data_IF_715513660360
#
_entry.id   IF_715513660360
#
_cell.length_a   1.000
_cell.length_b   1.000
_cell.length_c   1.000
_cell.angle_alpha   90.00
_cell.angle_beta   90.00
_cell.angle_gamma   90.00
#
_symmetry.space_group_name_H-M   'P 1'
#
loop_
_entity.id
_entity.type
_entity.pdbx_description
1 polymer ?
#
# COMPACT_ATOMS: atom_id res chain seq x y z
N UNK A 1 33.20 11.64 -42.93
CA UNK A 1 33.53 12.82 -43.77
C UNK A 1 32.13 12.60 -44.40
N UNK A 2 31.27 14.24 -44.31
CA UNK A 2 29.77 14.43 -44.56
C UNK A 2 29.84 14.09 -46.09
N UNK A 3 28.60 13.35 -46.74
CA UNK A 3 27.40 13.92 -47.48
C UNK A 3 26.19 14.01 -47.02
N UNK A 4 25.59 15.24 -47.22
CA UNK A 4 24.23 15.43 -47.39
C UNK A 4 23.80 14.84 -48.34
N UNK A 5 22.61 14.73 -48.46
CA UNK A 5 21.36 14.89 -49.56
C UNK A 5 20.16 14.29 -49.40
N UNK A 6 19.16 14.98 -49.90
CA UNK A 6 18.07 14.43 -49.49
C UNK A 6 17.37 15.80 -48.12
N UNK A 7 16.99 16.56 -48.54
CA UNK A 7 15.67 17.22 -47.75
C UNK A 7 14.45 16.21 -47.41
N UNK A 8 14.52 15.93 -46.42
CA UNK A 8 13.51 15.47 -45.22
C UNK A 8 12.79 16.54 -44.89
N UNK A 9 11.45 16.84 -45.23
CA UNK A 9 10.42 17.62 -44.69
C UNK A 9 10.05 16.54 -42.95
N UNK A 10 10.12 17.45 -42.31
CA UNK A 10 9.89 16.89 -40.73
C UNK A 10 8.16 16.70 -40.55
N UNK A 11 8.04 15.18 -41.94
CA UNK A 11 6.46 15.23 -41.66
C UNK A 11 6.33 14.12 -39.98
N UNK A 12 5.64 14.69 -39.07
CA UNK A 12 4.99 14.33 -37.95
C UNK A 12 6.01 14.14 -36.79
N UNK A 13 6.13 15.65 -36.38
CA UNK A 13 6.12 16.06 -35.02
C UNK A 13 4.64 15.26 -34.69
N UNK A 14 4.66 14.65 -34.12
CA UNK A 14 3.26 13.83 -33.03
C UNK A 14 3.28 15.07 -31.62
N UNK A 15 2.34 15.98 -31.49
CA UNK A 15 2.48 16.47 -30.16
C UNK A 15 2.11 15.32 -28.97
N UNK A 16 2.74 15.84 -27.84
CA UNK A 16 2.71 14.16 -26.91
C UNK A 16 1.25 14.50 -26.62
N UNK A 17 0.26 13.51 -27.13
CA UNK A 17 -0.84 13.02 -26.84
C UNK A 17 -1.09 12.74 -25.19
N UNK A 18 -1.40 13.22 -24.06
CA UNK A 18 -0.64 13.03 -22.50
C UNK A 18 -2.66 12.38 -22.51
N UNK A 19 -3.54 12.68 -22.79
CA UNK A 19 -4.84 12.42 -23.00
C UNK A 19 -5.74 12.28 -23.83
N UNK A 20 -6.07 11.09 -23.99
CA UNK A 20 -6.80 10.62 -25.89
C UNK A 20 -7.98 11.33 -26.03
N UNK A 21 -7.86 12.17 -27.43
CA UNK A 21 -9.32 12.45 -28.17
C UNK A 21 -9.08 14.34 -27.23
N UNK A 22 -7.96 14.79 -26.54
CA UNK A 22 -7.90 16.13 -26.67
C UNK A 22 -6.63 16.77 -26.72
N UNK A 23 -6.64 17.91 -27.77
CA UNK A 23 -5.51 18.79 -28.18
C UNK A 23 -5.10 19.82 -27.27
N UNK A 24 -3.82 19.96 -26.64
CA UNK A 24 -3.77 20.89 -25.39
C UNK A 24 -3.81 22.51 -26.23
N UNK A 25 -3.92 23.22 -25.61
CA UNK A 25 -4.03 24.86 -25.95
C UNK A 25 -2.78 25.06 -27.18
N UNK A 26 -2.83 25.27 -28.28
CA UNK A 26 -1.72 25.26 -29.03
C UNK A 26 -1.12 26.53 -29.35
N UNK A 27 -1.76 27.79 -28.26
CA UNK A 27 -0.84 28.91 -27.93
C UNK A 27 0.18 28.58 -26.87
N UNK A 28 -0.19 27.39 -26.41
CA UNK A 28 1.26 27.54 -25.34
C UNK A 28 2.42 26.50 -26.00
N UNK A 29 2.25 26.22 -27.44
CA UNK A 29 2.98 25.11 -27.73
C UNK A 29 4.56 25.72 -27.94
N UNK A 30 4.88 27.15 -28.19
CA UNK A 30 6.35 28.03 -28.58
C UNK A 30 6.86 27.80 -27.05
N UNK A 31 6.15 28.42 -25.69
CA UNK A 31 7.10 28.19 -24.74
C UNK A 31 7.04 26.76 -24.49
N UNK A 32 6.33 25.35 -24.48
CA UNK A 32 6.96 24.75 -24.47
C UNK A 32 7.99 23.76 -24.96
N UNK A 33 8.16 24.33 -26.05
CA UNK A 33 9.28 24.00 -27.04
C UNK A 33 10.51 24.74 -26.86
N UNK A 34 10.29 26.05 -26.01
CA UNK A 34 11.51 27.03 -25.78
C UNK A 34 12.01 26.32 -24.24
N UNK A 35 11.16 26.06 -23.56
CA UNK A 35 11.26 25.40 -22.24
C UNK A 35 11.84 23.87 -22.06
N UNK A 36 11.59 22.85 -22.95
CA UNK A 36 12.24 21.32 -23.43
C UNK A 36 14.04 21.68 -23.65
N UNK A 37 14.11 22.69 -24.11
CA UNK A 37 15.43 22.88 -24.76
C UNK A 37 16.78 23.94 -23.62
N UNK A 38 15.79 23.81 -22.20
CA UNK A 38 15.91 24.26 -21.33
C UNK A 38 16.21 23.59 -20.30
N UNK A 39 15.61 22.52 -20.64
CA UNK A 39 15.67 21.56 -19.26
C UNK A 39 16.98 20.90 -19.08
N UNK A 40 17.32 20.47 -17.42
CA UNK A 40 17.91 20.20 -16.81
C UNK A 40 18.83 18.69 -17.16
N UNK A 41 19.51 18.13 -18.37
CA UNK A 41 19.44 16.94 -18.90
C UNK A 41 20.60 16.10 -18.13
N UNK A 42 21.50 16.85 -17.42
CA UNK A 42 22.33 15.95 -16.13
C UNK A 42 21.98 15.35 -15.05
N UNK A 43 20.85 16.09 -14.64
CA UNK A 43 20.21 14.61 -13.38
C UNK A 43 18.70 14.16 -13.85
N UNK A 44 19.01 13.10 -14.21
CA UNK A 44 17.90 12.39 -14.50
C UNK A 44 16.53 12.92 -13.89
N UNK A 45 16.55 12.78 -12.47
CA UNK A 45 15.70 13.31 -11.50
C UNK A 45 14.86 14.33 -11.73
N UNK A 46 15.84 15.97 -12.50
CA UNK A 46 15.48 17.27 -12.45
C UNK A 46 14.62 17.14 -13.84
N UNK A 47 15.65 16.65 -14.85
CA UNK A 47 15.16 16.52 -15.72
C UNK A 47 13.89 15.82 -16.37
N UNK A 48 13.37 14.69 -15.58
CA UNK A 48 12.22 14.43 -15.10
C UNK A 48 10.60 15.30 -14.56
N UNK A 49 10.99 15.96 -13.61
CA UNK A 49 10.58 16.63 -12.60
C UNK A 49 10.48 18.10 -13.69
N UNK A 50 11.02 18.51 -14.23
CA UNK A 50 11.05 19.67 -15.16
C UNK A 50 10.67 19.78 -16.53
N UNK A 51 10.69 18.51 -17.59
CA UNK A 51 9.54 17.66 -18.70
C UNK A 51 8.63 17.81 -18.02
N UNK A 52 7.94 17.38 -17.00
CA UNK A 52 6.45 16.87 -16.25
C UNK A 52 5.84 18.29 -16.08
N UNK A 53 6.36 18.92 -15.59
CA UNK A 53 5.99 20.46 -15.59
C UNK A 53 5.51 21.43 -16.74
N UNK A 54 6.90 21.16 -17.82
CA UNK A 54 6.63 21.83 -18.76
C UNK A 54 5.32 21.35 -19.95
N UNK A 55 5.36 20.03 -19.58
CA UNK A 55 3.69 19.09 -20.00
C UNK A 55 2.48 19.44 -19.55
N UNK A 56 2.83 19.40 -18.18
CA UNK A 56 1.61 19.82 -17.42
C UNK A 56 1.11 21.42 -18.19
N UNK A 57 2.19 22.52 -18.08
CA UNK A 57 1.79 23.95 -18.59
C UNK A 57 1.28 23.88 -20.14
N UNK A 58 1.67 22.68 -20.78
CA UNK A 58 1.43 23.04 -22.04
C UNK A 58 -0.50 22.23 -21.98
N UNK A 59 -0.80 21.90 -21.19
CA UNK A 59 -2.02 21.28 -21.17
C UNK A 59 -3.27 21.89 -20.09
N UNK A 60 -2.58 23.20 -19.90
CA UNK A 60 -3.38 24.43 -18.62
C UNK A 60 -4.00 25.24 -19.29
N UNK A 61 -5.68 25.01 -19.82
CA UNK A 61 -6.02 26.23 -20.39
C UNK A 61 -6.07 27.63 -20.19
N UNK A 62 -5.73 28.35 -20.94
CA UNK A 62 -5.87 29.63 -21.32
C UNK A 62 -6.75 30.80 -19.97
N UNK A 63 -7.32 30.19 -19.90
CA UNK A 63 -8.19 30.83 -18.55
C UNK A 63 -7.71 31.28 -17.19
N UNK A 64 -6.64 30.15 -17.60
CA UNK A 64 -5.89 30.46 -15.86
C UNK A 64 -4.69 31.26 -15.75
N UNK A 65 -3.81 31.76 -16.92
CA UNK A 65 -2.85 32.40 -17.48
C UNK A 65 -2.36 34.10 -16.75
N UNK A 66 -3.87 34.73 -16.02
CA UNK A 66 -3.79 36.06 -15.83
C UNK A 66 -4.00 36.34 -14.30
N UNK A 67 -2.89 36.18 -13.14
CA UNK A 67 -2.29 36.49 -12.06
C UNK A 67 -0.63 35.90 -11.68
N UNK A 68 -0.48 36.05 -11.82
CA UNK A 68 1.36 36.37 -10.95
C UNK A 68 1.34 37.34 -9.72
N UNK A 69 0.94 37.31 -8.49
CA UNK A 69 1.76 37.92 -7.73
C UNK A 69 1.23 37.27 -6.18
N UNK A 70 2.99 37.13 -5.27
CA UNK A 70 2.41 36.47 -4.07
C UNK A 70 1.98 37.22 -3.04
N UNK A 71 1.04 36.70 -2.44
CA UNK A 71 0.41 37.47 -1.01
C UNK A 71 -0.33 36.46 -0.12
N UNK A 72 -0.29 36.22 1.00
CA UNK A 72 -1.06 35.41 1.56
C UNK A 72 -2.77 34.78 1.05
N UNK A 73 -2.62 33.47 1.10
CA UNK A 73 -3.62 32.71 0.59
C UNK A 73 -5.39 33.26 0.50
N UNK A 74 -5.78 33.61 0.14
CA UNK A 74 -7.40 34.64 0.00
C UNK A 74 -8.07 33.36 -0.25
N UNK A 75 -9.48 33.34 0.27
CA UNK A 75 -10.37 32.85 0.35
C UNK A 75 -10.68 32.38 -1.35
N UNK A 76 -10.13 33.15 -2.54
CA UNK A 76 -10.46 32.73 -3.98
C UNK A 76 -9.62 31.69 -3.89
N UNK A 77 -8.13 31.61 -3.45
CA UNK A 77 -6.70 30.38 -3.26
C UNK A 77 -7.75 29.25 -3.10
N UNK A 78 -8.31 29.06 -1.57
CA UNK A 78 -8.83 28.04 -1.49
C UNK A 78 -10.46 27.33 -2.36
N UNK A 79 -10.77 28.75 -2.83
CA UNK A 79 -11.72 28.54 -3.51
C UNK A 79 -11.47 27.82 -5.24
N UNK A 80 -10.44 28.13 -5.52
CA UNK A 80 -9.80 28.41 -6.83
C UNK A 80 -9.17 26.33 -6.68
N UNK A 81 -8.39 25.87 -5.41
CA UNK A 81 -7.81 24.84 -5.39
C UNK A 81 -9.40 23.87 -4.90
N UNK A 82 -10.71 24.27 -4.80
CA UNK A 82 -11.55 23.75 -4.64
C UNK A 82 -12.22 23.41 -5.91
N UNK A 83 -12.31 24.17 -6.80
CA UNK A 83 -12.01 23.85 -8.46
C UNK A 83 -11.39 22.94 -8.98
N UNK A 84 -10.16 23.63 -8.57
CA UNK A 84 -8.74 22.49 -9.33
C UNK A 84 -9.49 21.01 -8.92
N UNK A 85 -9.68 20.74 -7.71
CA UNK A 85 -10.08 19.48 -6.90
C UNK A 85 -11.53 18.95 -7.65
N UNK A 86 -12.66 19.86 -7.97
CA UNK A 86 -14.10 19.65 -8.65
C UNK A 86 -13.70 18.93 -10.04
N UNK A 87 -12.64 19.87 -10.61
CA UNK A 87 -12.51 20.05 -12.33
C UNK A 87 -11.79 18.47 -12.42
N UNK A 88 -10.61 18.06 -11.50
CA UNK A 88 -10.16 16.65 -11.19
C UNK A 88 -11.11 15.56 -11.02
N UNK A 89 -12.14 15.82 -9.92
CA UNK A 89 -12.78 14.76 -9.66
C UNK A 89 -14.01 14.37 -11.04
N UNK A 90 -14.35 16.00 -12.15
CA UNK A 90 -15.40 15.62 -13.17
C UNK A 90 -14.62 14.91 -14.19
N UNK A 91 -13.69 15.68 -13.70
CA UNK A 91 -12.75 15.33 -15.91
C UNK A 91 -11.76 14.10 -16.21
N UNK A 92 -10.96 14.42 -15.11
CA UNK A 92 -9.56 13.77 -14.79
C UNK A 92 -10.49 12.13 -14.00
N UNK A 93 -10.90 12.02 -13.05
CA UNK A 93 -11.20 11.00 -12.08
C UNK A 93 -12.29 10.06 -12.88
N UNK A 94 -13.21 10.67 -13.71
CA UNK A 94 -14.25 9.94 -14.67
C UNK A 94 -13.53 9.33 -15.65
N UNK A 95 -12.65 9.75 -16.07
CA UNK A 95 -11.27 9.08 -17.16
C UNK A 95 -10.83 8.10 -16.29
N UNK A 96 -10.43 8.34 -14.92
CA UNK A 96 -9.38 7.08 -14.06
C UNK A 96 -9.93 6.36 -13.97
N UNK A 97 -11.74 6.18 -13.70
CA UNK A 97 -12.60 5.19 -13.04
C UNK A 97 -13.21 4.34 -14.01
N UNK A 98 -12.97 3.97 -15.86
CA UNK A 98 -12.79 3.37 -16.51
C UNK A 98 -11.68 2.52 -16.26
N UNK A 99 -10.07 3.17 -16.17
CA UNK A 99 -8.65 2.59 -15.84
C UNK A 99 -8.27 1.95 -14.85
N UNK A 100 -9.20 1.96 -13.40
CA UNK A 100 -8.75 1.66 -12.13
C UNK A 100 -9.57 0.16 -12.81
N UNK A 101 -10.06 -0.47 -13.51
CA UNK A 101 -10.19 -1.73 -13.58
C UNK A 101 -8.57 -2.05 -14.52
N UNK A 102 -8.23 -3.37 -14.14
CA UNK A 102 -7.01 -3.94 -14.50
C UNK A 102 -6.77 -3.59 -15.82
N UNK A 103 -5.32 -2.89 -16.38
CA UNK A 103 -5.21 -2.99 -18.21
C UNK A 103 -6.20 -3.92 -18.82
N UNK A 104 -6.42 -4.30 -19.92
CA UNK A 104 -6.91 -5.10 -20.63
C UNK A 104 -6.27 -6.32 -21.29
N UNK A 105 -5.25 -6.29 -20.82
CA UNK A 105 -4.01 -7.29 -20.72
C UNK A 105 -3.76 -7.92 -19.38
N UNK A 106 -3.98 -7.40 -18.66
CA UNK A 106 -3.79 -7.65 -17.24
C UNK A 106 -5.40 -8.68 -16.59
N UNK A 107 -6.33 -8.21 -17.28
CA UNK A 107 -7.85 -8.78 -17.24
C UNK A 107 -8.29 -9.79 -17.56
N UNK A 108 -7.30 -10.22 -19.00
CA UNK A 108 -7.63 -11.01 -19.48
C UNK A 108 -6.08 -12.00 -19.50
N UNK A 109 -5.05 -11.58 -19.17
CA UNK A 109 -3.92 -12.44 -18.95
C UNK A 109 -2.94 -12.03 -17.90
N UNK A 110 -3.17 -12.24 -16.80
CA UNK A 110 -2.43 -11.68 -15.14
C UNK A 110 -1.05 -12.41 -15.29
N UNK A 111 -0.89 -13.81 -16.01
CA UNK A 111 0.39 -14.38 -15.74
C UNK A 111 1.08 -14.00 -16.51
N UNK A 112 0.20 -13.95 -18.07
CA UNK A 112 1.58 -13.28 -19.04
C UNK A 112 2.56 -11.93 -18.90
N UNK A 113 1.43 -11.22 -17.75
CA UNK A 113 1.86 -9.71 -17.22
C UNK A 113 3.21 -10.11 -16.57
N UNK A 114 2.98 -10.61 -15.75
CA UNK A 114 4.36 -11.37 -14.63
C UNK A 114 5.35 -11.98 -15.55
N UNK A 115 5.15 -12.76 -16.36
CA UNK A 115 5.86 -13.25 -17.35
C UNK A 115 7.17 -12.34 -18.23
N UNK A 116 6.17 -11.11 -18.13
CA UNK A 116 6.68 -9.69 -18.88
C UNK A 116 7.65 -9.42 -17.87
N UNK A 117 6.84 -9.44 -16.98
CA UNK A 117 7.74 -8.40 -15.98
C UNK A 117 9.34 -9.31 -15.71
N UNK A 118 8.93 -10.48 -15.42
CA UNK A 118 10.04 -11.60 -14.54
C UNK A 118 11.21 -11.79 -16.29
N UNK A 119 10.68 -11.81 -16.91
CA UNK A 119 11.47 -11.98 -18.48
C UNK A 119 12.38 -10.42 -18.01
N UNK A 120 12.21 -9.00 -18.00
CA UNK A 120 12.54 -8.35 -17.88
C UNK A 120 13.36 -8.09 -17.19
N UNK A 121 13.39 -8.53 -15.35
CA UNK A 121 14.13 -8.76 -14.68
C UNK A 121 15.02 -9.87 -14.85
N UNK A 122 14.82 -10.95 -15.75
CA UNK A 122 15.98 -11.78 -16.20
C UNK A 122 17.12 -10.87 -16.73
N UNK A 123 16.37 -10.46 -17.98
CA UNK A 123 17.43 -9.41 -19.22
C UNK A 123 18.20 -8.23 -18.16
N UNK A 124 17.94 -7.87 -17.32
CA UNK A 124 18.15 -6.83 -16.75
C UNK A 124 19.23 -7.33 -15.38
N UNK A 125 19.51 -8.63 -15.27
CA UNK A 125 19.76 -9.51 -14.11
C UNK A 125 19.85 -9.16 -12.87
N UNK A 126 18.51 -8.77 -12.74
CA UNK A 126 17.91 -8.17 -11.49
C UNK A 126 16.98 -9.54 -10.98
N UNK A 127 16.69 -10.44 -11.86
CA UNK A 127 15.83 -11.34 -11.44
C UNK A 127 17.03 -12.52 -10.19
N UNK A 128 16.93 -13.13 -9.24
CA UNK A 128 17.43 -13.99 -8.43
C UNK A 128 17.26 -15.04 -8.53
N UNK A 129 17.72 -16.44 -9.02
CA UNK A 129 16.90 -18.05 -9.09
C UNK A 129 17.90 -18.66 -8.38
N UNK A 130 19.43 -18.56 -7.95
CA UNK A 130 19.87 -19.59 -6.87
C UNK A 130 20.10 -19.13 -5.39
N UNK A 131 20.44 -19.80 -5.05
CA UNK A 131 20.68 -19.96 -3.29
C UNK A 131 18.87 -19.60 -2.54
N UNK A 132 18.84 -19.00 -1.84
CA UNK A 132 17.66 -18.98 -0.97
C UNK A 132 16.38 -19.43 -1.27
N UNK A 133 15.98 -18.88 -3.19
CA UNK A 133 14.99 -19.11 -3.75
C UNK A 133 14.70 -20.75 -4.27
N UNK A 134 15.84 -21.73 -4.49
CA UNK A 134 15.97 -22.53 -5.20
C UNK A 134 15.71 -22.38 -6.60
N UNK A 135 14.86 -23.46 -7.06
CA UNK A 135 14.22 -23.29 -8.65
C UNK A 135 12.54 -23.09 -8.86
N UNK A 136 12.57 -21.54 -7.85
CA UNK A 136 11.03 -21.46 -8.05
C UNK A 136 11.43 -19.94 -8.00
N UNK A 137 9.80 -19.57 -8.66
CA UNK A 137 9.35 -18.18 -8.36
C UNK A 137 8.75 -17.80 -7.43
N UNK A 138 8.83 -16.73 -6.33
CA UNK A 138 8.26 -16.37 -5.40
C UNK A 138 7.73 -15.16 -5.58
N UNK A 139 6.43 -15.10 -5.60
CA UNK A 139 5.38 -14.11 -5.79
C UNK A 139 4.45 -13.95 -4.46
N UNK A 140 4.00 -12.59 -4.53
CA UNK A 140 3.21 -11.87 -3.03
C UNK A 140 2.47 -11.23 -4.09
N UNK A 141 0.94 -11.59 -3.84
CA UNK A 141 -0.04 -10.95 -3.16
C UNK A 141 -0.05 -9.70 -2.11
N UNK A 142 -0.05 -7.79 -2.66
CA UNK A 142 -0.72 -7.03 -1.32
C UNK A 142 -1.29 -6.37 -1.48
N UNK A 143 -2.27 -6.14 -0.48
CA UNK A 143 -3.38 -4.81 -1.10
C UNK A 143 -2.83 -3.57 0.15
N UNK A 144 -3.40 -2.33 0.08
CA UNK A 144 -3.32 -1.25 1.10
C UNK A 144 -5.09 -0.42 0.47
N UNK A 145 -5.34 0.16 1.79
CA UNK A 145 -6.50 1.31 1.41
C UNK A 145 -5.80 2.72 1.95
N UNK A 146 -5.57 3.46 0.75
CA UNK A 146 -5.22 4.43 1.35
C UNK A 146 -6.52 5.67 0.56
N UNK A 147 -6.66 6.53 2.33
CA UNK A 147 -7.21 7.65 1.60
C UNK A 147 -8.95 6.55 1.39
N UNK A 148 -9.55 7.40 0.17
CA UNK A 148 -10.94 7.20 -0.57
C UNK A 148 -10.66 6.00 -1.69
N UNK A 149 -9.25 5.39 -1.30
CA UNK A 149 -9.00 4.71 -2.80
C UNK A 149 -8.43 2.99 -2.39
N UNK A 150 -7.93 1.81 -2.64
CA UNK A 150 -8.06 0.52 -2.37
C UNK A 150 -6.92 0.43 -3.82
N UNK A 151 -5.94 -0.14 -3.54
CA UNK A 151 -4.47 -0.71 -4.28
C UNK A 151 -4.46 -2.06 -4.11
N UNK A 152 -4.20 -2.98 -5.16
CA UNK A 152 -3.74 -3.99 -5.15
C UNK A 152 -2.16 -3.84 -5.60
N UNK A 153 -1.94 -5.45 -5.71
CA UNK A 153 -0.23 -5.02 -6.27
C UNK A 153 -0.08 -6.86 -6.28
N UNK A 154 0.83 -6.99 -7.36
CA UNK A 154 1.64 -8.18 -7.44
C UNK A 154 3.27 -8.07 -7.57
N UNK A 155 3.95 -8.21 -6.13
CA UNK A 155 5.49 -8.27 -6.02
C UNK A 155 5.83 -9.49 -6.58
N UNK A 156 7.61 -9.40 -7.06
CA UNK A 156 8.27 -10.45 -7.17
C UNK A 156 9.31 -10.73 -5.61
N UNK A 157 9.52 -11.42 -5.13
CA UNK A 157 10.45 -11.71 -3.99
C UNK A 157 11.84 -12.28 -4.60
N UNK A 158 12.12 -12.53 -5.44
CA UNK A 158 13.03 -13.39 -6.49
C UNK A 158 13.75 -12.02 -6.55
N UNK A 159 14.07 -10.53 -6.15
CA UNK A 159 14.94 -9.79 -6.52
C UNK A 159 15.39 -9.02 -4.66
N UNK A 160 16.76 -8.02 -5.09
CA UNK A 160 17.49 -7.70 -3.65
C UNK A 160 16.55 -7.01 -2.66
N UNK A 161 15.41 -6.15 -3.89
CA UNK A 161 14.89 -4.68 -2.93
C UNK A 161 12.77 -5.37 -3.08
N UNK A 162 12.86 -6.03 -2.15
CA UNK A 162 11.19 -7.05 -2.19
C UNK A 162 9.93 -5.85 -2.08
N UNK A 163 10.54 -4.96 -1.00
CA UNK A 163 9.31 -3.79 -1.00
C UNK A 163 9.95 -2.49 -1.92
N UNK A 164 10.12 -2.41 -2.75
CA UNK A 164 10.67 -1.14 -3.50
C UNK A 164 9.13 -1.20 -4.42
N UNK A 165 8.49 0.22 -4.84
CA UNK A 165 7.73 0.27 -5.19
C UNK A 165 7.65 -0.44 -6.83
N UNK A 166 9.11 -0.36 -7.39
CA UNK A 166 9.60 -0.43 -8.66
C UNK A 166 9.00 -2.10 -8.70
N UNK A 167 9.31 -2.97 -7.67
CA UNK A 167 9.12 -4.39 -7.90
C UNK A 167 7.16 -4.53 -7.63
N UNK A 168 6.42 -3.63 -7.67
CA UNK A 168 5.05 -3.80 -7.29
C UNK A 168 4.69 -3.78 -8.98
N UNK A 169 3.57 -4.71 -8.88
CA UNK A 169 3.05 -4.76 -10.24
C UNK A 169 1.85 -4.61 -9.79
N UNK A 170 0.98 -3.28 -10.02
CA UNK A 170 -0.01 -3.01 -9.57
C UNK A 170 -1.09 -3.84 -10.59
N UNK A 171 -2.34 -4.62 -9.56
CA UNK A 171 -2.95 -5.39 -10.59
C UNK A 171 -4.41 -5.01 -10.36
N UNK A 172 -4.78 -4.28 -9.34
CA UNK A 172 -5.81 -3.49 -9.33
C UNK A 172 -6.06 -2.04 -8.59
N UNK A 173 -6.50 -0.90 -8.77
CA UNK A 173 -6.97 0.23 -8.10
C UNK A 173 -8.43 1.01 -8.55
N UNK A 174 -8.72 1.03 -7.11
CA UNK A 174 -10.26 1.28 -7.07
C UNK A 174 -10.83 2.59 -6.37
N UNK A 175 -11.83 2.94 -6.57
CA UNK A 175 -12.28 4.23 -5.69
C UNK A 175 -13.04 3.29 -4.28
N UNK A 176 -12.75 3.45 -2.79
CA UNK A 176 -13.60 2.13 -2.23
C UNK A 176 -12.44 1.67 -1.21
N UNK A 177 -13.33 1.10 -0.08
CA UNK A 177 -12.87 0.46 1.10
C UNK A 177 -12.04 -1.00 0.88
N UNK A 178 -11.29 -1.60 1.01
CA UNK A 178 -10.54 -2.89 1.34
C UNK A 178 -11.27 -3.94 1.79
N UNK A 179 -12.35 -3.64 2.07
CA UNK A 179 -13.71 -4.56 2.31
C UNK A 179 -13.88 -5.65 1.56
N UNK A 180 -14.98 -6.66 2.10
CA UNK A 180 -14.67 -7.73 1.75
C UNK A 180 -15.65 -7.47 0.30
N UNK A 181 -17.06 -6.50 0.52
CA UNK A 181 -18.22 -6.49 -0.51
C UNK A 181 -17.45 -6.15 -1.89
N UNK A 182 -16.34 -4.88 -1.61
CA UNK A 182 -15.71 -4.41 -3.03
C UNK A 182 -15.04 -5.00 -3.43
N UNK A 183 -13.82 -5.95 -2.25
CA UNK A 183 -13.34 -6.90 -3.33
C UNK A 183 -13.98 -8.49 -4.16
N UNK A 184 -14.98 -8.64 -3.29
CA UNK A 184 -15.85 -10.07 -4.19
C UNK A 184 -15.77 -9.52 -5.85
N UNK A 185 -15.97 -7.93 -6.07
CA UNK A 185 -15.71 -7.62 -7.58
C UNK A 185 -14.69 -7.85 -8.41
N UNK A 186 -13.62 -8.38 -7.52
CA UNK A 186 -11.99 -8.38 -8.40
C UNK A 186 -11.78 -10.19 -8.57
N UNK A 187 -13.04 -11.13 -7.67
CA UNK A 187 -12.49 -12.33 -7.90
C UNK A 187 -12.36 -13.46 -8.92
N UNK A 188 -13.44 -12.98 -9.88
CA UNK A 188 -13.58 -13.87 -11.32
C UNK A 188 -12.49 -13.08 -12.01
N UNK A 189 -12.13 -11.70 -11.40
CA UNK A 189 -11.35 -10.89 -12.82
C UNK A 189 -9.66 -10.74 -12.59
N UNK A 190 -9.69 -11.10 -11.06
CA UNK A 190 -8.09 -10.76 -11.00
C UNK A 190 -7.46 -12.25 -9.66
N UNK A 191 -8.17 -12.35 -8.87
CA UNK A 191 -8.14 -13.73 -7.78
C UNK A 191 -7.71 -14.95 -8.26
N UNK A 192 -9.20 -15.22 -9.15
CA UNK A 192 -8.71 -16.79 -9.35
C UNK A 192 -7.83 -16.15 -11.46
N UNK A 193 -7.79 -15.53 -11.63
CA UNK A 193 -6.61 -15.79 -12.24
C UNK A 193 -4.57 -15.98 -11.76
N UNK A 194 -4.74 -15.72 -10.69
CA UNK A 194 -3.37 -15.50 -9.88
C UNK A 194 -2.97 -16.80 -8.90
N UNK A 195 -2.66 -17.08 -8.36
CA UNK A 195 -1.89 -18.19 -7.82
C UNK A 195 -1.64 -20.28 -8.80
N UNK A 196 -1.77 -19.75 -10.14
CA UNK A 196 -0.83 -20.39 -11.37
C UNK A 196 0.26 -21.15 -10.69
N UNK A 197 0.38 -22.61 -10.93
CA UNK A 197 1.54 -23.22 -10.60
C UNK A 197 3.26 -23.08 -11.07
N UNK A 198 3.07 -22.37 -12.26
CA UNK A 198 4.39 -22.23 -12.72
C UNK A 198 4.54 -20.88 -14.15
N UNK A 199 5.38 -20.51 -14.29
CA UNK A 199 5.31 -19.38 -15.04
C UNK A 199 6.95 -19.35 -15.94
N UNK A 200 6.61 -18.73 -17.16
CA UNK A 200 8.11 -18.79 -18.29
C UNK A 200 8.64 -17.67 -17.91
N UNK A 201 10.14 -17.54 -17.94
CA UNK A 201 11.01 -16.74 -18.30
C UNK A 201 11.95 -17.21 -19.11
N UNK A 202 11.39 -16.59 -20.55
CA UNK A 202 12.40 -17.05 -21.62
C UNK A 202 11.41 -18.11 -22.24
N UNK A 203 12.83 -18.90 -21.73
CA UNK A 203 12.25 -20.15 -22.74
C UNK A 203 12.26 -21.23 -21.40
N UNK A 204 12.94 -20.61 -20.65
CA UNK A 204 12.94 -22.05 -19.14
C UNK A 204 11.04 -21.72 -18.39
N UNK A 205 10.71 -23.15 -18.06
CA UNK A 205 9.35 -22.68 -17.01
C UNK A 205 10.10 -23.05 -15.42
N UNK A 206 9.05 -22.34 -14.87
CA UNK A 206 9.90 -22.53 -13.27
C UNK A 206 8.70 -22.48 -12.28
N UNK A 207 8.52 -23.18 -11.22
CA UNK A 207 7.17 -23.55 -10.59
C UNK A 207 7.36 -22.38 -9.26
N UNK A 208 6.02 -21.90 -9.05
CA UNK A 208 6.19 -20.70 -8.34
C UNK A 208 5.50 -20.95 -6.64
N UNK A 209 5.47 -20.63 -6.10
CA UNK A 209 5.21 -20.39 -4.80
C UNK A 209 4.39 -18.71 -4.44
N UNK A 210 3.28 -18.68 -3.70
CA UNK A 210 2.61 -17.64 -3.68
C UNK A 210 2.48 -17.35 -1.97
N UNK A 211 2.85 -15.92 -1.78
CA UNK A 211 2.36 -15.53 -0.32
C UNK A 211 1.33 -14.55 -0.35
N UNK A 212 0.91 -14.45 0.76
CA UNK A 212 -0.25 -13.60 0.60
C UNK A 212 0.25 -12.15 2.18
N UNK A 213 0.21 -10.78 1.74
CA UNK A 213 0.66 -9.47 2.96
C UNK A 213 0.03 -8.58 2.56
N UNK A 214 0.00 -7.39 4.10
CA UNK A 214 -0.65 -6.76 3.91
C UNK A 214 -1.27 -6.52 4.95
N UNK A 215 -1.99 -4.86 5.54
CA UNK A 215 -2.64 -4.83 6.58
C UNK A 215 -3.43 -6.04 7.03
N UNK A 216 -3.86 -5.94 8.37
CA UNK A 216 -4.71 -7.30 8.94
C UNK A 216 -6.27 -7.50 8.26
N UNK A 217 -6.65 -6.29 7.92
CA UNK A 217 -7.79 -5.80 7.53
C UNK A 217 -8.07 -6.57 5.92
N UNK A 218 -7.58 -5.72 5.28
CA UNK A 218 -7.14 -6.56 3.82
C UNK A 218 -6.98 -7.74 3.87
N UNK A 219 -6.17 -8.48 4.96
CA UNK A 219 -6.11 -10.22 4.92
C UNK A 219 -7.19 -10.34 5.39
N UNK A 220 -8.07 -10.08 6.13
CA UNK A 220 -9.74 -10.65 7.06
C UNK A 220 -10.48 -10.58 5.60
N UNK A 221 -10.35 -9.53 5.25
CA UNK A 221 -11.44 -9.18 4.15
C UNK A 221 -10.98 -10.68 2.79
N UNK A 222 -9.78 -10.85 2.66
CA UNK A 222 -9.40 -11.59 1.47
C UNK A 222 -9.64 -13.53 1.83
N UNK A 223 -9.99 -13.40 3.30
CA UNK A 223 -10.37 -15.31 4.13
C UNK A 223 -12.09 -14.73 4.58
N UNK A 224 -12.40 -13.72 4.49
CA UNK A 224 -13.71 -13.66 4.59
C UNK A 224 -14.13 -13.94 6.52
N UNK A 225 -12.59 -13.63 6.65
CA UNK A 225 -12.69 -13.10 8.53
C UNK A 225 -13.24 -11.59 8.66
N UNK A 226 -14.24 -12.08 9.66
CA UNK A 226 -14.62 -10.88 10.36
C UNK A 226 -13.96 -9.21 10.53
N UNK A 227 -13.12 -9.07 11.63
CA UNK A 227 -12.21 -7.72 11.91
C UNK A 227 -11.27 -8.82 11.83
N UNK A 228 -9.74 -7.73 12.30
CA UNK A 228 -8.94 -7.95 13.26
C UNK A 228 -8.87 -7.94 14.85
N UNK A 229 -10.44 -7.28 15.61
CA UNK A 229 -10.42 -7.46 16.71
C UNK A 229 -11.81 -9.02 17.08
N UNK A 230 -11.70 -9.47 16.23
CA UNK A 230 -12.21 -10.61 16.50
C UNK A 230 -12.49 -11.25 17.94
N UNK A 231 -13.31 -12.52 18.20
CA UNK A 231 -13.20 -13.17 19.24
C UNK A 231 -11.70 -14.70 18.97
N UNK A 232 -11.75 -14.56 17.45
CA UNK A 232 -10.31 -15.16 16.41
C UNK A 232 -9.90 -14.61 16.06
N UNK A 233 -8.89 -13.86 16.67
CA UNK A 233 -8.19 -12.89 15.87
C UNK A 233 -7.16 -13.37 14.74
N UNK A 234 -6.74 -13.88 15.22
CA UNK A 234 -5.19 -14.48 14.47
C UNK A 234 -5.57 -15.59 13.13
N UNK A 235 -5.14 -15.18 11.70
CA UNK A 235 -5.26 -15.46 10.49
C UNK A 235 -4.98 -17.27 10.77
N UNK A 236 -4.03 -17.20 11.46
CA UNK A 236 -3.27 -18.40 11.36
C UNK A 236 -3.58 -19.58 11.55
N UNK A 237 -4.18 -19.18 13.25
CA UNK A 237 -4.83 -20.13 14.39
C UNK A 237 -6.14 -19.89 14.63
N UNK A 238 -6.86 -20.87 15.12
CA UNK A 238 -8.44 -20.81 15.80
C UNK A 238 -8.16 -20.33 17.50
N UNK A 239 -7.27 -19.74 17.89
CA UNK A 239 -6.86 -19.66 19.27
C UNK A 239 -7.70 -18.27 19.26
N UNK A 240 -9.21 -18.46 20.64
CA UNK A 240 -10.02 -17.30 21.27
C UNK A 240 -8.38 -16.20 21.73
N UNK A 241 -9.26 -15.38 21.74
CA UNK A 241 -8.39 -14.00 22.09
C UNK A 241 -8.66 -13.89 23.80
N UNK A 242 -8.90 -15.21 24.47
CA UNK A 242 -8.99 -15.13 25.81
C UNK A 242 -7.89 -15.86 25.91
N UNK A 243 -7.72 -17.09 25.26
CA UNK A 243 -6.35 -18.05 25.42
C UNK A 243 -4.95 -17.60 25.52
N UNK A 244 -4.67 -16.03 24.74
CA UNK A 244 -3.57 -15.88 24.89
C UNK A 244 -2.81 -15.48 26.20
N UNK A 245 -3.83 -15.09 26.81
CA UNK A 245 -3.01 -15.33 28.25
C UNK A 245 -2.25 -16.46 28.55
N UNK A 246 -3.06 -17.31 28.09
CA UNK A 246 -2.38 -18.86 28.79
C UNK A 246 -1.27 -19.54 27.89
N UNK A 247 -0.97 -18.79 26.66
CA UNK A 247 -0.14 -19.21 26.13
C UNK A 247 -0.46 -20.75 25.39
N UNK A 248 -1.71 -20.85 24.93
CA UNK A 248 -2.07 -22.02 24.66
C UNK A 248 -2.47 -21.88 23.04
N UNK A 249 -1.96 -22.33 21.75
CA UNK A 249 -2.37 -22.35 20.43
C UNK A 249 -3.21 -22.98 20.29
N UNK A 250 -3.91 -22.59 19.47
CA UNK A 250 -4.99 -23.11 18.95
C UNK A 250 -4.53 -24.03 17.33
N UNK A 251 -5.54 -24.75 17.30
CA UNK A 251 -5.55 -25.28 15.91
C UNK A 251 -5.10 -24.74 14.69
N UNK A 252 -4.32 -25.17 13.69
CA UNK A 252 -3.64 -24.51 12.59
C UNK A 252 -4.63 -23.99 11.44
N UNK A 253 -5.41 -22.84 10.96
CA UNK A 253 -6.27 -22.45 10.34
C UNK A 253 -5.93 -22.87 8.81
N UNK A 254 -7.02 -24.01 7.38
CA UNK A 254 -6.41 -23.63 7.08
C UNK A 254 -7.66 -23.74 5.35
N UNK A 255 -7.14 -23.37 4.39
CA UNK A 255 -8.23 -22.75 3.60
C UNK A 255 -9.56 -23.70 3.54
N UNK A 256 -9.29 -24.97 3.66
CA UNK A 256 -10.70 -25.87 4.07
C UNK A 256 -11.55 -25.55 5.19
N UNK A 257 -11.09 -25.39 6.64
CA UNK A 257 -12.00 -24.98 7.42
C UNK A 257 -12.53 -23.68 7.43
N UNK A 258 -11.83 -22.99 6.83
CA UNK A 258 -12.00 -21.55 6.35
C UNK A 258 -13.53 -21.66 5.30
N UNK A 259 -13.35 -22.21 4.70
CA UNK A 259 -14.88 -22.83 3.85
C UNK A 259 -15.70 -23.04 4.52
N UNK A 260 -15.35 -24.39 5.48
CA UNK A 260 -16.57 -24.97 6.23
C UNK A 260 -17.09 -24.14 7.17
N UNK A 261 -16.03 -23.36 7.95
CA UNK A 261 -16.53 -22.11 8.88
C UNK A 261 -17.59 -21.00 8.44
N UNK A 262 -17.09 -20.90 7.11
CA UNK A 262 -17.90 -19.62 6.52
C UNK A 262 -19.04 -20.40 6.00
N UNK A 263 -19.40 -21.53 5.03
CA UNK A 263 -20.72 -22.47 4.79
C UNK A 263 -22.05 -22.25 5.97
N UNK A 264 -21.18 -22.82 7.28
CA UNK A 264 -21.93 -22.99 8.88
C UNK A 264 -22.73 -21.41 8.81
N UNK A 265 -21.39 -20.69 8.67
CA UNK A 265 -22.11 -19.03 9.19
C UNK A 265 -23.20 -18.85 8.33
N UNK A 266 -23.11 -18.68 7.05
CA UNK A 266 -23.92 -18.80 6.23
C UNK A 266 -25.33 -19.22 6.19
N UNK A 267 -25.27 -20.26 6.80
CA UNK A 267 -26.50 -21.80 6.67
C UNK A 267 -27.21 -21.16 7.80
N UNK A 268 -26.61 -20.61 8.73
CA UNK A 268 -26.78 -20.58 10.31
C UNK A 268 -27.63 -19.29 10.66
N UNK A 269 -27.22 -17.94 9.59
CA UNK A 269 -27.16 -16.70 9.76
C UNK A 269 -28.18 -16.30 9.05
N UNK A 270 -29.58 -15.97 10.39
CA UNK A 270 -30.35 -15.46 9.53
C UNK A 270 -31.06 -14.16 10.17
N UNK A 271 -31.10 -12.97 9.47
CA UNK A 271 -31.51 -11.07 9.41
C UNK A 271 -31.83 -10.67 10.82
N UNK A 272 -32.45 -11.91 11.48
CA UNK A 272 -33.39 -11.58 12.85
C UNK A 272 -32.68 -11.79 13.91
N UNK A 273 -31.35 -12.30 13.65
CA UNK A 273 -30.60 -12.99 15.26
C UNK A 273 -30.06 -11.65 16.15
N UNK A 274 -30.30 -11.88 17.30
CA UNK A 274 -30.67 -11.17 18.59
C UNK A 274 -28.63 -11.28 18.69
N UNK A 275 -28.15 -10.12 19.28
CA UNK A 275 -27.00 -9.43 19.57
C UNK A 275 -25.89 -10.74 20.50
N UNK A 276 -26.62 -11.71 20.97
CA UNK A 276 -25.65 -12.66 22.02
C UNK A 276 -26.01 -13.81 20.98
N UNK A 277 -26.92 -13.74 20.18
CA UNK A 277 -26.57 -15.09 19.31
C UNK A 277 -25.91 -14.92 18.20
N UNK A 278 -25.53 -13.84 17.44
CA UNK A 278 -24.77 -13.60 16.35
C UNK A 278 -23.26 -13.45 16.46
N UNK A 279 -22.83 -13.54 18.11
CA UNK A 279 -21.72 -13.58 19.27
C UNK A 279 -21.28 -14.94 19.06
N UNK A 280 -22.23 -15.54 19.61
CA UNK A 280 -22.42 -17.14 19.45
C UNK A 280 -22.11 -17.91 18.30
N UNK A 281 -22.55 -17.43 17.00
CA UNK A 281 -22.25 -18.09 15.48
C UNK A 281 -20.79 -17.26 15.48
N UNK A 282 -20.44 -15.92 15.75
CA UNK A 282 -19.33 -15.43 15.00
C UNK A 282 -18.41 -16.56 16.27
N UNK A 283 -18.51 -16.91 17.13
CA UNK A 283 -17.45 -17.96 17.80
C UNK A 283 -17.25 -19.20 17.26
N UNK A 284 -18.59 -20.15 17.25
CA UNK A 284 -18.83 -21.27 16.74
C UNK A 284 -18.16 -21.41 15.47
N UNK A 285 -18.18 -20.26 14.48
CA UNK A 285 -17.49 -20.25 13.57
C UNK A 285 -16.05 -19.54 13.11
N UNK A 286 -15.15 -19.02 14.09
CA UNK A 286 -14.01 -19.08 14.58
C UNK A 286 -13.85 -17.84 13.98
N UNK A 287 -14.91 -16.93 13.91
CA UNK A 287 -15.22 -15.35 13.25
C UNK A 287 -14.69 -15.24 12.05
N UNK A 288 -15.05 -16.56 11.12
CA UNK A 288 -15.37 -16.59 9.69
C UNK A 288 -16.75 -16.54 9.49
N UNK A 289 -16.94 -15.70 8.51
CA UNK A 289 -18.26 -15.38 8.01
C UNK A 289 -18.67 -15.49 6.31
N UNK A 290 -17.53 -15.38 5.67
CA UNK A 290 -17.66 -15.66 4.45
C UNK A 290 -16.59 -16.48 3.25
N UNK A 291 -17.15 -16.91 2.34
CA UNK A 291 -16.08 -17.39 1.51
C UNK A 291 -14.70 -16.77 1.23
N UNK A 292 -13.38 -17.55 1.42
CA UNK A 292 -12.34 -16.93 1.23
C UNK A 292 -12.06 -16.63 -0.43
N UNK A 293 -11.68 -15.31 -0.99
CA UNK A 293 -11.90 -14.60 -2.05
C UNK A 293 -10.57 -15.28 -2.97
N UNK A 294 -9.46 -15.49 -2.15
CA UNK A 294 -7.87 -16.44 -2.72
C UNK A 294 -7.95 -17.69 -2.55
N UNK A 295 -7.28 -18.25 -3.23
CA UNK A 295 -6.71 -19.78 -2.97
C UNK A 295 -5.50 -20.18 -3.08
N UNK A 296 -4.57 -18.90 -1.93
CA UNK A 296 -3.48 -18.84 -1.46
C UNK A 296 -3.37 -19.40 -0.31
N UNK A 297 -2.78 -20.70 0.36
CA UNK A 297 -2.96 -21.42 2.16
C UNK A 297 -2.47 -20.21 3.28
N UNK A 298 -3.26 -20.60 3.65
CA UNK A 298 -2.81 -19.53 5.28
C UNK A 298 -1.90 -19.71 5.82
N UNK A 299 -1.35 -20.67 5.53
CA UNK A 299 0.38 -20.48 5.90
C UNK A 299 1.30 -19.81 5.21
N UNK A 300 0.97 -19.81 3.87
CA UNK A 300 1.70 -18.57 3.04
C UNK A 300 1.05 -17.45 3.56
N UNK A 301 0.51 -17.15 4.78
CA UNK A 301 0.60 -15.28 4.64
C UNK A 301 1.77 -14.77 5.58
N UNK A 302 2.19 -13.83 5.03
CA UNK A 302 3.57 -13.54 5.81
C UNK A 302 2.60 -11.96 6.41
N UNK A 303 2.86 -11.85 7.59
CA UNK A 303 2.47 -10.85 8.59
C UNK A 303 3.30 -9.61 8.18
N UNK A 304 2.56 -8.24 8.07
CA UNK A 304 3.60 -7.31 7.93
C UNK A 304 3.94 -6.70 8.87
N UNK A 305 5.13 -6.43 9.07
CA UNK A 305 6.19 -6.57 9.74
C UNK A 305 6.16 -4.62 10.42
N UNK A 306 5.92 -3.89 9.46
CA UNK A 306 5.12 -2.62 9.52
C UNK A 306 4.00 -2.38 10.15
N UNK A 307 2.83 -2.80 9.96
CA UNK A 307 1.89 -2.65 10.87
C UNK A 307 2.42 -3.21 12.35
N UNK A 308 2.99 -4.28 12.20
CA UNK A 308 3.70 -4.89 14.00
C UNK A 308 4.27 -4.32 14.61
N UNK A 309 5.31 -3.60 13.97
CA UNK A 309 6.26 -2.41 15.02
C UNK A 309 5.53 -1.45 15.20
N UNK A 310 4.45 -0.80 14.36
CA UNK A 310 3.73 0.62 14.29
C UNK A 310 2.52 0.26 15.50
N UNK A 311 2.06 -1.16 15.62
CA UNK A 311 1.07 -1.43 16.80
C UNK A 311 1.76 -1.68 18.20
N UNK A 312 2.86 -2.64 18.15
CA UNK A 312 3.39 -2.55 19.47
C UNK A 312 4.25 -1.83 20.09
N UNK A 313 4.72 -0.66 19.07
CA UNK A 313 5.88 0.37 19.38
C UNK A 313 3.81 1.73 19.99
N UNK A 314 3.37 1.77 19.20
CA UNK A 314 2.25 2.36 20.22
C UNK A 314 2.02 2.40 21.34
N UNK A 315 1.77 1.02 21.83
CA UNK A 315 1.44 -0.02 23.20
C UNK A 315 2.59 0.65 23.93
N UNK A 316 3.65 0.13 23.25
CA UNK A 316 4.75 0.64 24.52
C UNK A 316 5.33 2.23 24.58
N UNK A 317 4.71 2.90 23.79
CA UNK A 317 5.03 4.64 23.94
C UNK A 317 3.64 5.02 24.72
N UNK A 318 2.93 4.48 24.37
CA UNK A 318 1.29 4.45 25.61
C UNK A 318 1.73 4.08 26.81
N UNK A 319 2.29 3.48 27.42
CA UNK A 319 3.26 2.92 28.22
C UNK A 319 3.98 4.01 29.07
N UNK A 320 4.47 4.63 28.40
CA UNK A 320 5.36 5.99 28.90
C UNK A 320 4.69 6.81 29.17
N UNK A 321 3.85 6.78 28.32
CA UNK A 321 3.06 8.76 28.12
C UNK A 321 1.94 8.44 29.24
N UNK A 322 1.85 6.87 29.63
CA UNK A 322 0.96 7.11 31.00
C UNK A 322 1.71 7.19 31.97
N UNK A 323 2.79 6.98 31.84
CA UNK A 323 3.91 6.74 33.35
C UNK A 323 4.38 8.50 33.68
N UNK A 324 4.49 8.89 32.24
CA UNK A 324 4.84 10.72 32.20
C UNK A 324 3.83 11.54 32.55
N UNK A 325 2.57 11.26 32.02
CA UNK A 325 1.26 11.49 33.07
C UNK A 325 1.17 11.74 34.22
N UNK A 326 1.68 10.61 34.98
CA UNK A 326 1.49 10.27 36.68
C UNK A 326 2.43 11.01 36.95
N UNK A 327 3.69 11.38 36.82
CA UNK A 327 4.70 11.88 36.88
C UNK A 327 4.96 13.74 36.73
N UNK A 328 3.84 14.10 36.01
CA UNK A 328 3.90 15.39 35.66
C UNK A 328 5.09 15.71 34.76
N UNK A 329 5.57 14.84 33.66
CA UNK A 329 6.57 15.19 32.56
C UNK A 329 6.51 14.98 31.54
N UNK A 330 5.40 15.47 30.80
CA UNK A 330 4.39 15.23 29.81
C UNK A 330 5.34 16.17 28.61
N UNK A 331 5.41 17.51 28.96
CA UNK A 331 6.09 18.34 28.52
C UNK A 331 7.76 17.70 28.08
N UNK A 332 8.27 17.35 28.97
CA UNK A 332 9.48 16.77 29.02
C UNK A 332 9.85 15.54 27.96
N UNK A 333 8.85 14.93 27.91
CA UNK A 333 8.34 13.29 27.05
C UNK A 333 8.37 13.76 25.53
N UNK A 334 7.42 14.93 25.51
CA UNK A 334 6.77 15.67 24.25
C UNK A 334 8.47 16.42 23.46
N UNK A 335 9.23 16.88 24.20
CA UNK A 335 10.42 17.94 23.73
C UNK A 335 11.47 16.10 23.50
N UNK A 336 11.82 15.31 23.82
CA UNK A 336 12.23 13.79 23.63
C UNK A 336 12.09 13.93 22.27
N UNK A 337 10.61 13.78 21.81
CA UNK A 337 9.84 12.85 20.28
C UNK A 337 10.65 14.21 19.72
N UNK A 338 10.25 15.35 19.91
CA UNK A 338 10.71 16.27 18.78
C UNK A 338 12.01 16.34 18.78
N UNK A 339 12.82 16.16 19.66
CA UNK A 339 14.44 16.32 19.38
C UNK A 339 15.17 15.05 18.73
N UNK A 340 14.20 14.05 18.82
CA UNK A 340 14.45 12.62 17.85
C UNK A 340 13.63 12.97 16.36
N UNK A 341 13.15 14.09 16.27
CA UNK A 341 12.19 14.35 15.04
C UNK A 341 11.25 13.82 14.48
N UNK A 342 10.19 12.88 15.73
CA UNK A 342 8.86 12.34 15.74
C UNK A 342 7.81 13.29 16.61
N UNK A 343 8.10 14.36 16.00
CA UNK A 343 6.87 15.48 16.15
C UNK A 343 5.56 14.67 16.03
N UNK A 344 4.33 14.60 17.12
CA UNK A 344 2.77 14.20 16.92
C UNK A 344 2.21 15.68 16.32
N UNK A 345 2.36 16.98 16.15
CA UNK A 345 2.04 18.10 15.73
C UNK A 345 1.90 17.96 14.19
N UNK A 346 0.35 17.58 13.93
CA UNK A 346 -0.51 18.31 13.06
C UNK A 346 -1.57 17.86 12.68
N UNK A 347 -1.59 16.65 12.18
CA UNK A 347 -2.56 15.87 12.05
C UNK A 347 -2.87 14.44 12.52
N UNK A 348 -2.00 13.88 12.84
CA UNK A 348 -1.59 12.14 13.34
C UNK A 348 -1.67 12.21 14.98
N UNK A 349 -2.93 11.52 15.02
CA UNK A 349 -2.84 11.09 16.78
C UNK A 349 -1.90 9.80 17.32
N UNK A 350 -1.16 9.11 15.93
CA UNK A 350 -0.45 7.91 16.08
C UNK A 350 0.71 8.46 14.93
N UNK A 351 1.93 7.64 16.16
CA UNK A 351 3.47 7.93 15.29
C UNK A 351 3.72 7.07 13.96
N UNK A 352 4.22 7.80 13.18
CA UNK A 352 4.29 6.99 11.93
C UNK A 352 5.07 6.10 11.70
N UNK A 353 5.73 5.44 10.56
CA UNK A 353 7.06 4.42 10.68
C UNK A 353 7.95 4.94 10.87
N UNK A 354 8.37 6.04 10.29
CA UNK A 354 9.72 7.33 10.27
C UNK A 354 9.84 7.43 11.97
N UNK A 355 8.80 7.56 12.52
CA UNK A 355 8.86 8.21 14.22
C UNK A 355 8.91 6.69 14.95
N UNK A 356 8.63 5.57 15.13
CA UNK A 356 8.81 4.36 15.29
C UNK A 356 10.29 3.73 15.24
N UNK A 357 10.94 4.47 14.01
CA UNK A 357 12.35 4.01 13.96
C UNK A 357 12.97 5.05 14.81
N UNK A 358 13.04 6.39 14.77
CA UNK A 358 13.66 7.10 15.37
C UNK A 358 13.57 6.84 17.14
N UNK A 359 12.20 6.56 17.44
CA UNK A 359 12.27 6.32 18.98
C UNK A 359 12.26 4.73 19.91
N UNK A 360 12.55 3.54 18.69
CA UNK A 360 12.73 2.47 19.09
C UNK A 360 14.30 1.86 18.74
N UNK A 361 14.98 2.69 18.13
CA UNK A 361 15.92 2.78 17.72
C UNK A 361 17.00 3.32 18.02
N UNK A 362 18.13 2.84 17.95
CA UNK A 362 19.67 3.58 18.54
C UNK A 362 19.39 3.90 20.06
N UNK A 363 19.82 5.51 19.90
CA UNK A 363 19.62 6.14 21.03
C UNK A 363 18.34 6.20 21.49
N UNK A 364 17.16 6.40 20.39
CA UNK A 364 16.12 6.25 20.61
C UNK A 364 14.92 5.86 22.27
N UNK A 365 15.16 4.43 22.48
CA UNK A 365 14.85 3.59 23.72
C UNK A 365 15.12 4.59 24.66
N UNK A 366 16.98 4.76 25.45
CA UNK A 366 16.91 5.25 26.24
C UNK A 366 16.82 6.68 26.38
N UNK A 367 16.74 7.62 25.36
CA UNK A 367 16.06 9.03 25.47
C UNK A 367 15.03 9.08 26.04
N UNK A 368 13.63 7.97 25.54
CA UNK A 368 12.48 8.16 25.51
C UNK A 368 12.38 7.64 27.17
N UNK A 369 12.93 6.40 27.93
CA UNK A 369 13.19 5.91 29.19
C UNK A 369 13.52 7.05 29.83
N UNK A 370 14.59 7.66 29.20
CA UNK A 370 14.76 8.85 30.96
C UNK A 370 14.31 9.79 30.72
N UNK A 371 12.84 10.43 30.04
CA UNK A 371 11.45 10.93 30.15
C UNK A 371 11.07 10.50 31.81
N UNK A 372 11.44 9.32 31.79
CA UNK A 372 10.59 8.92 33.26
C UNK A 372 11.49 8.57 34.52
N UNK A 373 12.74 8.88 34.51
CA UNK A 373 13.95 8.38 35.11
C UNK A 373 13.73 8.02 36.28
N UNK A 374 13.29 8.72 36.95
CA UNK A 374 12.16 9.07 38.52
C UNK A 374 10.93 8.01 38.39
N UNK A 375 10.49 7.31 37.59
CA UNK A 375 9.21 6.60 38.07
C UNK A 375 10.05 5.42 38.59
N UNK A 376 9.10 5.03 39.42
CA UNK A 376 9.24 3.54 39.60
C UNK A 376 9.39 2.23 38.70
N UNK A 377 9.11 2.61 37.90
CA UNK A 377 8.73 1.68 36.18
C UNK A 377 9.77 1.64 35.53
N UNK A 378 10.21 2.96 36.42
CA UNK A 378 11.84 3.24 34.82
C UNK A 378 12.42 2.12 34.59
N UNK A 379 13.09 1.02 35.57
CA UNK A 379 13.62 -0.19 35.12
C UNK A 379 13.17 -0.97 33.95
N UNK A 380 11.62 -1.44 34.80
CA UNK A 380 10.91 -2.36 33.61
C UNK A 380 10.51 -1.88 32.34
N UNK A 381 9.97 -0.32 32.36
CA UNK A 381 10.19 0.07 31.16
C UNK A 381 11.25 0.54 30.23
N UNK A 382 12.68 0.83 30.38
CA UNK A 382 13.45 0.86 30.46
C UNK A 382 14.18 -0.82 29.25
N UNK A 383 13.92 -1.53 30.31
CA UNK A 383 14.13 -2.68 30.11
C UNK A 383 13.20 -3.55 28.12
N UNK A 384 11.73 -3.41 28.50
CA UNK A 384 10.85 -3.70 27.61
C UNK A 384 11.44 -2.62 26.28
N UNK A 385 11.82 -1.45 26.56
CA UNK A 385 12.23 -0.71 25.74
C UNK A 385 13.73 -0.74 24.75
N UNK A 386 14.15 -1.24 25.37
CA UNK A 386 16.00 -2.04 24.92
C UNK A 386 15.72 -3.51 24.15
N UNK A 387 14.31 -3.89 24.34
CA UNK A 387 14.19 -5.13 23.79
C UNK A 387 13.70 -4.70 22.36
N UNK A 388 12.97 -3.87 21.66
CA UNK A 388 12.91 -3.22 20.19
C UNK A 388 13.75 -2.75 19.97
#
# INVERSE_FOLDING_TARGET
MLQCSGTTFLSKLSLPCILDGYSPPLENLPEFVYGLASVNVTDERKCYEEVAKLLADLYTPIILSSSQDEEESTADEQAQDELRLELLRRLVFPAFKSKFLPSACLRNNAKKVIESRLLRLHQSKQLQLDGKYGEKIFLFLVGDKGGSSTKIAVGIANVSSINSYENLIMVALFQGDDNYENMVALKEILFEQLNFPSVRVGDEEFSTKWFLTGDMKFLCSLFGHLVPNATHACLLCEAPSTSFKENVAGEERTLDKIKESSKKYQEEFIKELKPAEKTALNRSCESITKAPLVKINVNCVVPCPLHIILGLGQDLLNLVQKESKTLGVEEQLEDVYKRLGADKRSWFQNFCGNHMRKLLTGDGPRNVANAIRNSPKYADLSQLLSLF
#
